data_IF_227549420049
#
_entry.id   IF_227549420049
#
_cell.length_a   1.000
_cell.length_b   1.000
_cell.length_c   1.000
_cell.angle_alpha   90.00
_cell.angle_beta   90.00
_cell.angle_gamma   90.00
#
_symmetry.space_group_name_H-M   'P 1'
#
loop_
_entity.id
_entity.type
_entity.pdbx_description
1 polymer ?
#
# COMPACT_ATOMS: atom_id res chain seq x y z
N UNK A 1 37.69 -4.58 23.14
CA UNK A 1 37.55 -4.42 21.79
C UNK A 1 37.36 -3.00 21.68
N UNK A 2 38.39 -2.81 20.83
CA UNK A 2 38.67 -1.42 20.28
C UNK A 2 37.79 -1.14 19.11
N UNK A 3 37.03 -0.15 19.02
CA UNK A 3 35.82 0.58 17.99
C UNK A 3 36.74 1.20 17.00
N UNK A 4 36.76 0.27 15.54
CA UNK A 4 37.61 1.11 14.59
C UNK A 4 37.15 2.17 14.18
N UNK A 5 37.98 3.27 14.27
CA UNK A 5 37.59 5.18 13.46
C UNK A 5 36.61 5.01 12.47
N UNK A 6 36.73 4.14 11.93
CA UNK A 6 35.73 3.50 10.18
C UNK A 6 34.45 3.15 10.70
N UNK A 7 34.53 2.13 11.50
CA UNK A 7 33.04 1.96 12.52
C UNK A 7 32.76 3.10 13.36
N UNK A 8 32.97 3.97 14.17
CA UNK A 8 33.00 4.61 14.95
C UNK A 8 31.77 6.28 13.66
N UNK A 9 32.32 6.36 12.28
CA UNK A 9 32.21 7.16 11.60
C UNK A 9 30.87 6.63 10.57
N UNK A 10 30.55 5.74 10.75
CA UNK A 10 29.79 4.74 9.57
C UNK A 10 28.73 4.93 10.87
N UNK A 11 28.71 4.63 11.94
CA UNK A 11 27.30 4.97 13.30
C UNK A 11 27.14 6.59 13.09
N UNK A 12 27.90 7.05 13.20
CA UNK A 12 27.39 8.56 13.52
C UNK A 12 26.69 8.70 11.88
N UNK A 13 27.17 8.26 11.05
CA UNK A 13 26.25 8.53 9.70
C UNK A 13 24.43 8.14 9.99
N UNK A 14 24.97 6.54 10.43
CA UNK A 14 23.59 5.84 9.92
C UNK A 14 22.65 5.72 10.81
N UNK A 15 23.09 5.91 12.37
CA UNK A 15 22.15 6.15 13.36
C UNK A 15 20.98 7.15 13.17
N UNK A 16 21.52 8.97 13.12
CA UNK A 16 21.04 9.66 12.56
C UNK A 16 20.02 9.54 11.01
N UNK A 17 20.53 9.11 9.99
CA UNK A 17 19.64 8.61 8.81
C UNK A 17 18.18 7.68 9.47
N UNK A 18 18.69 6.62 10.14
CA UNK A 18 17.78 5.76 10.67
C UNK A 18 16.67 6.38 11.36
N UNK A 19 16.75 7.36 12.13
CA UNK A 19 16.02 8.03 13.03
C UNK A 19 15.03 9.26 11.91
N UNK A 20 15.48 9.55 11.16
CA UNK A 20 14.89 10.66 10.04
C UNK A 20 14.31 9.78 9.40
N UNK A 21 14.62 8.44 8.61
CA UNK A 21 13.99 7.32 8.29
C UNK A 21 12.72 6.75 9.08
N UNK A 22 12.96 6.46 10.12
CA UNK A 22 11.56 6.33 10.98
C UNK A 22 10.70 7.75 11.39
N UNK A 23 11.27 8.73 11.62
CA UNK A 23 10.41 9.99 11.92
C UNK A 23 9.68 10.23 10.42
N UNK A 24 9.80 9.90 9.39
CA UNK A 24 9.65 10.39 8.04
C UNK A 24 8.59 9.73 7.96
N UNK A 25 8.51 8.14 7.78
CA UNK A 25 7.50 7.30 7.87
C UNK A 25 6.96 7.24 8.57
N UNK A 26 6.53 7.50 10.37
CA UNK A 26 5.98 8.12 10.68
C UNK A 26 4.88 9.07 10.64
N UNK A 27 5.14 10.02 10.26
CA UNK A 27 4.67 11.07 10.05
C UNK A 27 3.93 11.06 8.83
N UNK A 28 4.24 10.40 7.87
CA UNK A 28 3.76 10.44 6.45
C UNK A 28 2.79 9.01 7.07
N UNK A 29 2.58 7.93 7.79
CA UNK A 29 1.46 7.06 7.93
C UNK A 29 0.25 7.66 8.85
N UNK A 30 0.73 8.52 9.83
CA UNK A 30 0.07 9.38 10.34
C UNK A 30 -0.79 10.06 9.67
N UNK A 31 -0.56 10.99 8.17
CA UNK A 31 -0.59 12.07 7.53
C UNK A 31 -2.30 10.98 6.93
N UNK A 32 -1.67 9.82 6.47
CA UNK A 32 -2.43 8.62 5.88
C UNK A 32 -3.82 8.04 6.43
N UNK A 33 -3.93 8.62 7.74
CA UNK A 33 -4.59 8.28 8.94
C UNK A 33 -4.62 6.32 8.75
N UNK A 34 -3.40 5.99 8.60
CA UNK A 34 -2.61 4.78 9.24
C UNK A 34 -3.18 4.55 10.50
N UNK A 35 -4.04 3.10 10.63
CA UNK A 35 -4.42 2.47 12.30
C UNK A 35 -3.74 2.59 13.20
N UNK A 36 -2.14 2.02 12.69
CA UNK A 36 -1.20 1.40 12.94
C UNK A 36 0.32 2.21 12.87
N UNK A 37 0.25 3.53 12.45
CA UNK A 37 1.22 4.72 12.15
C UNK A 37 2.18 4.36 12.95
N UNK A 38 2.22 4.06 14.39
CA UNK A 38 3.46 3.90 15.06
C UNK A 38 4.45 2.96 14.97
N UNK A 39 3.40 1.36 15.09
CA UNK A 39 4.19 0.35 14.24
C UNK A 39 4.89 0.66 12.94
N UNK A 40 4.45 1.31 12.21
CA UNK A 40 5.29 2.10 11.00
C UNK A 40 6.29 2.49 11.38
N UNK A 41 6.74 3.54 11.97
CA UNK A 41 7.76 4.27 12.55
C UNK A 41 8.88 3.32 13.49
N UNK A 42 8.34 2.53 14.16
CA UNK A 42 9.09 0.95 15.03
C UNK A 42 9.73 0.35 14.37
N UNK A 43 8.93 -0.19 13.09
CA UNK A 43 9.52 -0.93 11.82
C UNK A 43 10.31 -0.21 11.19
N UNK A 44 10.45 1.15 10.92
CA UNK A 44 11.41 1.99 10.33
C UNK A 44 13.05 2.16 10.82
N UNK A 45 12.75 1.61 11.86
CA UNK A 45 14.47 1.66 12.71
C UNK A 45 15.40 0.54 12.18
N UNK A 46 14.50 -0.71 11.75
CA UNK A 46 15.13 -2.28 11.69
C UNK A 46 16.19 -1.56 10.62
N UNK A 47 16.44 -1.04 9.12
CA UNK A 47 17.34 -1.49 8.31
C UNK A 47 16.67 0.40 7.32
N UNK A 48 17.86 0.26 6.38
CA UNK A 48 18.01 1.19 5.57
C UNK A 48 18.61 0.48 4.34
N UNK A 49 17.81 0.62 3.40
CA UNK A 49 16.59 0.95 2.55
C UNK A 49 15.61 0.09 2.60
N UNK A 50 15.62 -1.09 2.95
CA UNK A 50 14.73 -1.83 2.81
C UNK A 50 13.67 -1.98 3.57
N UNK A 51 13.04 -1.62 5.03
CA UNK A 51 11.92 -1.36 5.92
C UNK A 51 11.14 0.38 4.65
N UNK A 52 11.75 0.70 4.47
CA UNK A 52 11.10 2.04 3.37
C UNK A 52 10.37 1.61 2.64
N UNK A 53 11.28 0.75 1.57
CA UNK A 53 10.69 -0.06 0.54
C UNK A 53 9.74 -0.74 0.85
N UNK A 54 9.57 -1.88 1.93
CA UNK A 54 8.54 -2.61 2.26
C UNK A 54 7.51 -1.47 2.89
N UNK A 55 7.69 -0.68 3.55
CA UNK A 55 6.69 0.56 3.87
C UNK A 55 6.21 1.15 2.56
N UNK A 56 6.36 1.40 1.81
CA UNK A 56 6.69 1.93 0.52
C UNK A 56 5.31 1.60 -0.46
N UNK A 57 5.87 -0.32 -0.76
CA UNK A 57 5.11 -1.39 -1.30
C UNK A 57 3.46 -1.44 -0.58
N UNK A 58 3.50 -1.29 1.06
CA UNK A 58 2.60 -2.00 1.36
C UNK A 58 1.19 -0.86 1.87
N UNK A 59 1.51 0.68 2.15
CA UNK A 59 1.03 1.47 1.46
C UNK A 59 0.67 2.38 0.46
N UNK A 60 1.48 2.03 -1.02
CA UNK A 60 0.98 2.78 -1.89
C UNK A 60 0.53 1.75 -2.86
N UNK A 61 0.89 0.13 -2.81
CA UNK A 61 0.11 -0.45 -3.72
C UNK A 61 -1.07 -0.69 -3.69
N UNK A 62 -1.49 -0.83 -5.23
CA UNK A 62 -3.04 -1.21 -5.08
C UNK A 62 -3.80 0.31 -5.39
N UNK A 63 -3.36 1.54 -5.71
CA UNK A 63 -4.16 2.62 -6.21
C UNK A 63 -4.08 2.39 -7.60
N UNK A 64 -5.13 3.05 -8.14
CA UNK A 64 -5.80 3.02 -9.64
C UNK A 64 -6.76 4.30 -9.86
N UNK A 65 -6.65 4.68 -11.48
CA UNK A 65 -7.59 5.60 -11.66
C UNK A 65 -9.06 5.28 -12.19
N UNK A 66 -9.58 6.01 -11.69
CA UNK A 66 -11.12 5.09 -12.01
C UNK A 66 -11.43 5.78 -13.86
N UNK A 67 -11.70 4.71 -14.18
CA UNK A 67 -12.15 4.86 -15.48
C UNK A 67 -12.98 5.77 -15.85
N UNK A 68 -13.75 5.72 -15.39
CA UNK A 68 -15.49 7.23 -15.10
C UNK A 68 -15.15 8.55 -14.55
N UNK A 69 -14.21 8.90 -13.90
CA UNK A 69 -13.99 10.29 -13.68
C UNK A 69 -12.45 10.60 -13.28
N UNK A 70 -11.66 9.86 -13.83
CA UNK A 70 -10.29 9.89 -13.61
C UNK A 70 -9.64 9.93 -12.13
N UNK A 71 -10.20 10.38 -11.06
CA UNK A 71 -9.58 10.61 -9.78
C UNK A 71 -9.46 9.43 -9.28
N UNK A 72 -8.32 9.16 -8.57
CA UNK A 72 -7.29 7.87 -7.94
C UNK A 72 -8.26 6.94 -6.31
N UNK A 73 -7.92 6.18 -7.02
CA UNK A 73 -9.05 5.11 -6.06
C UNK A 73 -7.98 3.92 -5.49
N UNK A 74 -8.92 3.21 -4.00
CA UNK A 74 -8.14 2.24 -3.84
C UNK A 74 -8.73 1.00 -4.43
N UNK A 75 -8.07 -0.07 -5.12
CA UNK A 75 -7.93 -1.45 -5.71
C UNK A 75 -9.34 -2.04 -4.89
N UNK A 76 -9.46 -1.47 -3.20
CA UNK A 76 -10.33 -1.97 -2.61
C UNK A 76 -12.05 -1.94 -2.31
N UNK A 77 -12.25 -0.83 -3.14
CA UNK A 77 -13.54 -0.26 -3.43
C UNK A 77 -14.07 -0.73 -4.52
N UNK A 78 -15.63 -1.35 -3.78
CA UNK A 78 -16.57 -1.85 -5.01
C UNK A 78 -17.33 -0.75 -5.76
N UNK A 79 -17.13 0.86 -5.38
CA UNK A 79 -17.95 2.07 -5.63
C UNK A 79 -16.72 2.98 -5.61
N UNK A 80 -16.78 4.02 -6.97
CA UNK A 80 -15.98 5.16 -6.68
C UNK A 80 -16.40 5.92 -5.68
N UNK A 81 -16.05 6.47 -4.89
CA UNK A 81 -16.49 7.50 -3.86
C UNK A 81 -16.98 8.51 -4.27
N UNK A 82 -16.17 9.11 -5.55
CA UNK A 82 -16.60 10.39 -6.26
C UNK A 82 -17.48 10.63 -7.08
N UNK A 83 -17.82 9.57 -8.06
CA UNK A 83 -18.79 9.26 -8.85
C UNK A 83 -19.61 8.32 -8.98
N UNK A 84 -19.37 7.72 -7.93
CA UNK A 84 -20.28 6.16 -7.75
C UNK A 84 -20.66 5.09 -8.63
N UNK A 85 -20.05 5.27 -9.79
CA UNK A 85 -19.33 4.50 -10.59
C UNK A 85 -18.70 2.40 -9.88
N UNK A 86 -19.39 2.02 -10.57
CA UNK A 86 -18.87 0.13 -10.28
C UNK A 86 -17.46 -0.03 -10.89
N UNK A 87 -16.67 -0.19 -9.70
CA UNK A 87 -14.90 -0.05 -9.86
C UNK A 87 -14.53 -1.74 -10.16
N UNK A 88 -16.19 -2.82 -9.54
CA UNK A 88 -15.63 -4.22 -9.61
C UNK A 88 -16.30 -4.83 -10.78
N UNK A 89 -16.35 -5.36 -11.81
CA UNK A 89 -17.02 -6.07 -12.80
C UNK A 89 -18.10 -7.35 -12.19
N UNK A 90 -18.88 -6.68 -12.30
CA UNK A 90 -19.93 -7.97 -12.15
C UNK A 90 -21.14 -9.16 -13.21
N UNK A 91 -21.21 -9.75 -12.76
CA UNK A 91 -22.23 -10.92 -14.11
C UNK A 91 -23.31 -9.97 -14.40
N UNK A 92 -23.52 -10.02 -16.04
CA UNK A 92 -24.50 -9.44 -16.30
C UNK A 92 -25.84 -9.97 -16.44
N UNK A 93 -25.53 -11.42 -16.01
CA UNK A 93 -26.99 -12.41 -15.63
C UNK A 93 -27.75 -12.18 -14.22
N UNK A 94 -26.89 -12.45 -13.38
CA UNK A 94 -27.27 -12.41 -11.74
C UNK A 94 -26.33 -11.35 -11.08
N UNK A 95 -25.83 -10.42 -11.84
CA UNK A 95 -25.03 -9.49 -10.80
C UNK A 95 -24.12 -9.66 -9.80
N UNK A 96 -23.73 -10.82 -9.66
CA UNK A 96 -22.75 -11.18 -8.74
C UNK A 96 -21.81 -10.62 -9.02
N UNK A 97 -20.65 -10.48 -8.17
CA UNK A 97 -18.98 -9.99 -8.10
C UNK A 97 -18.59 -11.06 -8.95
N UNK A 98 -17.46 -10.29 -10.06
CA UNK A 98 -16.86 -11.52 -10.89
C UNK A 98 -15.45 -10.88 -10.91
N UNK A 99 -14.27 -11.80 -10.63
CA UNK A 99 -13.04 -12.14 -10.82
C UNK A 99 -12.41 -12.25 -12.48
N UNK A 100 -11.23 -11.29 -13.10
CA UNK A 100 -11.33 -11.21 -14.03
C UNK A 100 -10.62 -12.53 -14.55
N UNK A 101 -9.83 -13.29 -13.87
CA UNK A 101 -9.71 -15.14 -14.01
C UNK A 101 -10.82 -15.48 -14.45
N UNK A 102 -12.04 -15.65 -13.84
CA UNK A 102 -13.30 -16.19 -14.34
C UNK A 102 -13.71 -16.44 -15.63
N UNK A 103 -13.79 -17.73 -16.00
CA UNK A 103 -14.47 -18.36 -17.22
C UNK A 103 -16.13 -18.52 -17.15
N UNK A 104 -16.77 -18.68 -16.20
CA UNK A 104 -18.42 -19.05 -15.93
C UNK A 104 -18.25 -18.34 -14.41
N UNK A 105 -19.84 -17.85 -14.52
CA UNK A 105 -20.46 -17.09 -12.91
C UNK A 105 -20.70 -18.51 -12.30
N UNK A 106 -20.25 -18.71 -10.76
CA UNK A 106 -20.58 -19.08 -9.66
C UNK A 106 -21.70 -19.94 -9.32
N UNK A 107 -22.52 -18.44 -9.40
CA UNK A 107 -24.09 -18.58 -8.72
C UNK A 107 -24.95 -19.17 -10.52
N UNK A 108 -24.75 -18.47 -11.79
CA UNK A 108 -25.67 -18.56 -12.30
C UNK A 108 -25.16 -18.96 -13.73
N UNK A 109 -23.95 -19.81 -13.63
CA UNK A 109 -23.27 -20.50 -14.79
C UNK A 109 -23.00 -20.13 -16.13
N UNK A 110 -23.01 -18.83 -16.21
CA UNK A 110 -23.20 -17.89 -17.31
C UNK A 110 -22.04 -17.38 -17.88
N UNK A 111 -21.30 -18.14 -19.21
CA UNK A 111 -20.01 -17.63 -19.46
C UNK A 111 -19.40 -16.15 -19.80
N UNK A 112 -18.46 -15.48 -19.03
CA UNK A 112 -17.88 -14.56 -19.23
C UNK A 112 -17.00 -14.15 -19.63
N UNK A 113 -16.06 -15.11 -20.98
CA UNK A 113 -15.63 -14.95 -21.52
C UNK A 113 -15.16 -15.80 -22.67
#
# INVERSE_FOLDING_TARGET
MSISKNTLIFLIIVIPLLFLQALWIFIDAKKRGEKYYWAWGLFGLLNIPSSLIIYLFVTRYGHFKCPNCGKTVKNDYKFCPYCGASLKKTCPKCGTEIKEDWTYCPECSTKLK
#
